data_IF_307570664200
#
_entry.id   IF_307570664200
#
_cell.length_a   1.000
_cell.length_b   1.000
_cell.length_c   1.000
_cell.angle_alpha   90.00
_cell.angle_beta   90.00
_cell.angle_gamma   90.00
#
_symmetry.space_group_name_H-M   'P 1'
#
loop_
_entity.id
_entity.type
_entity.pdbx_description
1 polymer ?
#
# COMPACT_ATOMS: atom_id res chain seq x y z
N UNK A 1 44.30 61.42 -6.97
CA UNK A 1 43.16 60.64 -6.26
C UNK A 1 42.06 59.71 -7.61
N UNK A 2 42.04 58.48 -7.61
CA UNK A 2 41.08 57.89 -8.71
C UNK A 2 40.12 57.76 -7.48
N UNK A 3 38.68 57.88 -8.61
CA UNK A 3 37.20 57.92 -7.43
C UNK A 3 36.60 56.63 -8.75
N UNK A 4 36.92 55.27 -7.09
CA UNK A 4 36.36 54.36 -7.56
C UNK A 4 35.11 54.46 -7.04
N UNK A 5 34.16 54.66 -8.35
CA UNK A 5 32.48 54.37 -8.01
C UNK A 5 32.21 53.49 -8.43
N UNK A 6 31.51 53.01 -7.01
CA UNK A 6 31.54 51.42 -6.62
C UNK A 6 29.64 51.34 -7.66
N UNK A 7 29.72 51.04 -8.87
CA UNK A 7 28.65 50.54 -9.20
C UNK A 7 27.71 49.45 -8.60
N UNK A 8 26.90 49.43 -7.51
CA UNK A 8 26.02 48.42 -7.18
C UNK A 8 25.13 48.19 -8.28
N UNK A 9 25.74 47.06 -9.13
CA UNK A 9 24.41 46.34 -10.50
C UNK A 9 23.08 46.37 -9.60
N UNK A 10 21.83 46.89 -9.79
CA UNK A 10 20.37 46.34 -9.16
C UNK A 10 20.41 45.03 -9.54
N UNK A 11 19.89 44.01 -8.94
CA UNK A 11 19.51 43.06 -9.57
C UNK A 11 18.08 42.99 -9.42
N UNK A 12 17.99 43.04 -10.76
CA UNK A 12 16.58 42.57 -11.50
C UNK A 12 16.05 41.24 -11.14
N UNK A 13 15.00 41.11 -10.94
CA UNK A 13 14.28 39.83 -10.46
C UNK A 13 13.07 39.58 -11.52
N UNK A 14 13.49 38.57 -12.29
CA UNK A 14 12.10 38.12 -12.87
C UNK A 14 10.87 37.70 -12.09
N UNK A 15 9.40 38.80 -13.40
CA UNK A 15 8.11 38.32 -12.76
C UNK A 15 7.86 36.54 -12.95
N UNK A 16 7.44 36.25 -11.61
CA UNK A 16 6.89 35.15 -11.34
C UNK A 16 5.10 34.48 -12.04
N UNK A 17 5.59 34.23 -13.24
CA UNK A 17 4.12 33.99 -13.64
C UNK A 17 3.49 32.39 -13.58
N UNK A 18 3.60 31.67 -12.48
CA UNK A 18 3.38 30.42 -12.14
C UNK A 18 1.15 30.38 -11.61
N UNK A 19 0.71 29.07 -12.03
CA UNK A 19 -0.66 29.40 -11.59
C UNK A 19 -0.77 29.39 -9.70
N UNK A 20 -1.67 29.96 -9.29
CA UNK A 20 -1.88 29.70 -7.92
C UNK A 20 -2.12 28.26 -7.68
N UNK A 21 -2.13 27.99 -6.41
CA UNK A 21 -2.83 26.74 -5.48
C UNK A 21 -3.99 26.68 -5.89
N UNK A 22 -4.39 25.71 -6.66
CA UNK A 22 -5.79 24.78 -6.42
C UNK A 22 -6.49 24.98 -5.40
N UNK A 23 -5.95 24.47 -4.01
CA UNK A 23 -6.34 24.43 -2.95
C UNK A 23 -6.79 25.35 -1.74
N UNK A 24 -5.79 26.55 -1.81
CA UNK A 24 -5.80 27.76 -0.89
C UNK A 24 -5.95 27.13 0.23
N UNK A 25 -6.43 27.58 0.85
CA UNK A 25 -6.39 27.32 2.87
C UNK A 25 -7.61 26.33 3.11
N UNK A 26 -7.98 25.40 2.22
CA UNK A 26 -8.70 24.40 2.10
C UNK A 26 -8.88 23.00 3.59
N UNK A 27 -7.34 23.20 3.58
CA UNK A 27 -6.55 21.97 4.33
C UNK A 27 -6.29 22.36 5.55
N UNK A 28 -6.09 23.68 5.41
CA UNK A 28 -5.46 24.72 6.49
C UNK A 28 -5.99 24.41 8.14
N UNK A 29 -7.12 24.05 7.61
CA UNK A 29 -8.01 23.44 9.58
C UNK A 29 -8.51 22.32 9.43
N UNK A 30 -8.41 21.45 10.18
CA UNK A 30 -9.72 20.32 10.39
C UNK A 30 -10.38 20.19 11.58
N UNK A 31 -11.61 19.55 11.57
CA UNK A 31 -12.21 18.95 12.62
C UNK A 31 -12.35 17.66 12.95
N UNK A 32 -12.10 16.76 13.50
CA UNK A 32 -12.35 15.66 13.93
C UNK A 32 -13.48 15.47 14.58
N UNK A 33 -14.74 14.43 13.72
CA UNK A 33 -15.65 13.97 15.10
C UNK A 33 -15.06 12.89 15.41
N UNK A 34 -14.84 13.15 17.28
CA UNK A 34 -14.16 12.09 18.33
C UNK A 34 -15.37 11.05 18.15
N UNK A 35 -16.10 11.33 18.06
CA UNK A 35 -17.78 10.14 18.48
C UNK A 35 -16.96 9.03 17.32
N UNK A 36 -17.30 9.90 15.73
CA UNK A 36 -17.43 9.10 14.67
C UNK A 36 -16.19 8.09 14.52
N UNK A 37 -15.12 8.79 14.91
CA UNK A 37 -13.75 8.67 14.64
C UNK A 37 -14.01 7.08 15.54
N UNK A 38 -14.05 7.06 16.83
CA UNK A 38 -14.08 6.07 17.53
C UNK A 38 -14.68 5.18 17.30
N UNK A 39 -16.10 5.26 17.04
CA UNK A 39 -17.10 4.39 15.99
C UNK A 39 -16.15 3.49 15.85
N UNK A 40 -15.55 4.22 14.20
CA UNK A 40 -15.02 3.52 12.93
C UNK A 40 -13.82 2.53 13.75
N UNK A 41 -13.05 3.10 14.61
CA UNK A 41 -11.98 2.12 14.86
C UNK A 41 -12.01 0.99 15.41
N UNK A 42 -12.98 0.86 16.33
CA UNK A 42 -13.89 -0.31 16.91
C UNK A 42 -14.06 -1.08 15.71
N UNK A 43 -14.89 -0.67 15.10
CA UNK A 43 -15.68 -1.30 13.56
C UNK A 43 -14.19 -1.93 13.09
N UNK A 44 -13.13 -1.03 12.62
CA UNK A 44 -12.19 -1.21 11.64
C UNK A 44 -11.28 -2.55 12.62
N UNK A 45 -11.51 -2.72 13.51
CA UNK A 45 -10.44 -3.85 14.60
C UNK A 45 -11.48 -4.89 14.26
N UNK A 46 -12.53 -5.07 14.97
CA UNK A 46 -13.20 -6.25 14.60
C UNK A 46 -13.14 -6.84 13.44
N UNK A 47 -12.99 -6.08 11.60
CA UNK A 47 -12.97 -6.33 10.73
C UNK A 47 -11.52 -6.72 10.11
N UNK A 48 -10.61 -6.39 11.23
CA UNK A 48 -9.01 -6.73 10.57
C UNK A 48 -9.01 -8.23 11.33
N UNK A 49 -9.19 -8.06 12.66
CA UNK A 49 -9.33 -9.95 12.93
C UNK A 49 -9.90 -10.56 12.29
N UNK A 50 -11.25 -10.48 11.70
CA UNK A 50 -12.29 -11.23 10.51
C UNK A 50 -11.18 -11.79 9.61
N UNK A 51 -10.80 -10.43 8.97
CA UNK A 51 -9.88 -10.65 7.56
C UNK A 51 -8.58 -11.40 8.10
N UNK A 52 -7.90 -11.08 9.11
CA UNK A 52 -6.99 -12.19 9.80
C UNK A 52 -6.98 -13.84 9.64
N UNK A 53 -8.05 -14.26 10.01
CA UNK A 53 -8.99 -15.37 10.65
C UNK A 53 -9.14 -15.62 8.80
N UNK A 54 -9.73 -15.10 7.95
CA UNK A 54 -9.81 -15.29 6.53
C UNK A 54 -8.78 -15.79 5.74
N UNK A 55 -7.67 -15.25 6.01
CA UNK A 55 -6.19 -15.60 5.62
C UNK A 55 -5.87 -17.02 5.78
N UNK A 56 -5.93 -17.15 7.40
CA UNK A 56 -5.17 -18.45 7.80
C UNK A 56 -6.59 -19.50 8.25
N UNK A 57 -8.17 -19.47 7.53
CA UNK A 57 -8.86 -20.41 7.80
C UNK A 57 -8.62 -21.55 6.94
N UNK A 58 -8.43 -22.77 7.69
CA UNK A 58 -7.98 -23.98 7.55
C UNK A 58 -8.90 -24.84 6.21
N UNK A 59 -10.88 -24.09 6.30
CA UNK A 59 -11.35 -24.66 5.44
C UNK A 59 -11.46 -24.20 4.09
N UNK A 60 -10.79 -22.15 3.77
CA UNK A 60 -10.53 -22.08 2.99
C UNK A 60 -9.33 -22.76 1.66
N UNK A 61 -9.87 -22.55 0.24
CA UNK A 61 -9.26 -22.83 -0.93
C UNK A 61 -8.00 -22.41 -0.83
N UNK A 62 -6.55 -22.63 -1.20
CA UNK A 62 -5.43 -22.18 -1.18
C UNK A 62 -5.39 -20.75 -2.26
N UNK A 63 -6.33 -20.89 -3.35
CA UNK A 63 -6.62 -20.00 -4.25
C UNK A 63 -7.56 -18.93 -3.74
N UNK A 64 -8.30 -19.01 -2.90
CA UNK A 64 -8.85 -18.11 -2.25
C UNK A 64 -8.03 -17.13 -1.37
N UNK A 65 -7.48 -17.51 -0.84
CA UNK A 65 -6.14 -16.83 0.36
C UNK A 65 -5.41 -16.14 -0.83
N UNK A 66 -5.15 -16.44 -1.53
CA UNK A 66 -4.07 -15.81 -2.60
C UNK A 66 -5.05 -14.76 -3.24
N UNK A 67 -5.96 -15.21 -3.86
CA UNK A 67 -7.09 -13.81 -4.27
C UNK A 67 -7.09 -12.67 -3.55
N UNK A 68 -7.54 -13.19 -1.76
CA UNK A 68 -7.92 -12.41 -0.69
C UNK A 68 -6.61 -11.52 -0.36
N UNK A 69 -5.46 -11.97 -0.73
CA UNK A 69 -3.77 -11.35 -0.58
C UNK A 69 -3.91 -10.29 -1.19
N UNK A 70 -4.16 -10.42 -2.59
CA UNK A 70 -4.10 -9.19 -3.49
C UNK A 70 -5.68 -8.25 -3.23
N UNK A 71 -6.26 -8.37 -3.23
CA UNK A 71 -7.30 -8.10 -2.62
C UNK A 71 -6.77 -7.12 -1.55
N UNK A 72 -6.81 -7.23 -0.17
CA UNK A 72 -5.78 -6.84 0.97
C UNK A 72 -4.85 -5.59 0.32
N UNK A 73 -3.83 -6.21 -0.61
CA UNK A 73 -3.27 -5.22 -1.17
C UNK A 73 -3.59 -4.21 -2.06
N UNK A 74 -4.17 -4.80 -2.86
CA UNK A 74 -4.78 -3.69 -3.50
C UNK A 74 -5.61 -2.06 -3.15
N UNK A 75 -6.15 -2.74 -1.86
CA UNK A 75 -7.29 -1.43 -0.87
C UNK A 75 -6.19 -0.84 -0.37
N UNK A 76 -4.71 -1.40 -0.29
CA UNK A 76 -3.74 -0.58 0.32
C UNK A 76 -4.00 -0.57 1.93
N UNK A 77 -4.20 -2.21 2.27
CA UNK A 77 -4.82 -2.32 3.62
C UNK A 77 -3.69 -3.64 4.19
N UNK A 78 -2.91 -3.95 3.22
CA UNK A 78 -1.67 -4.77 3.70
C UNK A 78 -0.86 -4.42 4.73
N UNK A 79 -0.75 -3.43 5.48
CA UNK A 79 0.28 -2.71 6.23
C UNK A 79 -0.38 -3.39 7.48
N UNK A 80 -2.00 -3.76 7.43
CA UNK A 80 -1.87 -4.33 8.98
C UNK A 80 -1.83 -5.98 9.10
N UNK A 81 -1.81 -6.46 8.03
CA UNK A 81 -1.38 -7.65 7.85
C UNK A 81 0.06 -8.21 7.02
N UNK A 82 1.08 -7.72 7.42
CA UNK A 82 2.14 -8.33 6.51
C UNK A 82 2.92 -9.78 7.21
N UNK A 83 2.75 -9.42 8.27
CA UNK A 83 3.30 -10.80 9.18
C UNK A 83 2.83 -12.03 8.45
N UNK A 84 1.03 -11.73 7.98
CA UNK A 84 0.55 -12.90 7.82
C UNK A 84 0.59 -12.56 6.37
N UNK A 85 0.71 -12.27 5.53
CA UNK A 85 0.76 -11.99 4.19
C UNK A 85 2.59 -13.20 3.95
N UNK A 86 3.36 -12.44 4.83
CA UNK A 86 4.44 -12.49 4.28
C UNK A 86 4.66 -14.48 4.77
N UNK A 87 4.16 -14.67 6.30
CA UNK A 87 3.94 -16.44 6.57
C UNK A 87 3.50 -17.13 5.70
N UNK A 88 2.49 -17.05 4.94
CA UNK A 88 1.40 -17.42 3.82
C UNK A 88 2.09 -17.32 2.73
N UNK A 89 3.30 -16.72 1.92
CA UNK A 89 3.93 -16.38 1.08
C UNK A 89 5.38 -17.32 1.06
N UNK A 90 5.92 -17.47 2.15
CA UNK A 90 7.10 -18.41 2.66
C UNK A 90 5.88 -19.61 2.59
N UNK A 91 5.08 -19.88 2.74
CA UNK A 91 4.88 -21.82 3.34
C UNK A 91 4.16 -21.90 1.79
N UNK A 92 4.34 -21.31 1.13
CA UNK A 92 3.94 -21.57 -0.56
C UNK A 92 5.11 -21.80 -1.29
N UNK A 93 6.06 -20.56 -0.98
CA UNK A 93 7.52 -20.84 -1.51
C UNK A 93 7.93 -22.19 -1.48
N UNK A 94 8.26 -22.43 -0.05
CA UNK A 94 8.79 -23.64 -0.05
C UNK A 94 8.15 -24.88 0.25
N UNK A 95 6.82 -24.76 -0.50
CA UNK A 95 6.24 -25.97 -0.97
C UNK A 95 5.30 -26.75 0.08
N UNK A 96 5.31 -26.13 1.09
CA UNK A 96 4.41 -26.97 2.06
C UNK A 96 2.70 -26.58 2.17
N UNK A 97 2.64 -25.53 1.18
CA UNK A 97 1.06 -25.46 1.36
C UNK A 97 1.00 -25.41 -0.56
N UNK A 98 0.90 -26.35 -1.54
CA UNK A 98 0.64 -26.50 -2.67
C UNK A 98 -0.80 -26.48 -3.00
N UNK A 99 -1.36 -25.51 -4.18
CA UNK A 99 -2.19 -25.71 -5.00
C UNK A 99 -2.49 -26.89 -5.53
N UNK A 100 -3.99 -27.21 -4.91
CA UNK A 100 -4.19 -28.45 -5.79
C UNK A 100 -4.02 -28.35 -7.24
N UNK A 101 -3.91 -29.48 -8.27
CA UNK A 101 -3.97 -29.31 -9.49
C UNK A 101 -5.18 -28.90 -10.39
N UNK A 102 -6.35 -28.92 -9.39
CA UNK A 102 -7.52 -28.59 -9.67
C UNK A 102 -7.54 -26.92 -9.30
N UNK A 103 -6.62 -26.52 -8.50
CA UNK A 103 -6.71 -24.83 -8.70
C UNK A 103 -5.70 -24.17 -9.22
N UNK A 104 -4.82 -24.59 -10.06
CA UNK A 104 -3.95 -24.43 -10.99
C UNK A 104 -4.41 -24.18 -12.36
N UNK A 105 -4.78 -23.00 -12.15
CA UNK A 105 -5.33 -22.39 -13.80
C UNK A 105 -3.76 -20.91 -14.13
N UNK A 106 -4.41 -20.43 -15.21
CA UNK A 106 -3.26 -19.58 -15.88
C UNK A 106 -3.43 -18.16 -14.70
N UNK A 107 -4.65 -17.71 -14.49
CA UNK A 107 -4.37 -16.57 -13.20
C UNK A 107 -4.04 -17.17 -12.16
N UNK A 108 -4.79 -18.07 -11.78
CA UNK A 108 -3.74 -18.71 -10.22
C UNK A 108 -2.38 -18.68 -10.38
N UNK A 109 -1.87 -19.16 -11.62
CA UNK A 109 -0.37 -19.53 -11.20
C UNK A 109 0.58 -17.96 -12.02
N UNK A 110 -0.28 -17.09 -12.45
CA UNK A 110 0.55 -15.91 -13.23
C UNK A 110 0.54 -14.93 -11.59
N UNK A 111 -0.97 -14.86 -10.62
CA UNK A 111 -1.14 -14.56 -9.55
C UNK A 111 0.29 -14.65 -8.35
N UNK A 112 -0.26 -16.02 -7.63
CA UNK A 112 1.44 -17.07 -7.21
C UNK A 112 2.74 -15.75 -8.10
N UNK A 113 2.95 -16.57 -8.58
CA UNK A 113 4.15 -15.92 -9.09
C UNK A 113 4.71 -14.40 -8.93
N UNK A 114 3.67 -13.71 -9.41
CA UNK A 114 3.39 -11.95 -9.19
C UNK A 114 3.56 -11.73 -8.24
N UNK A 115 3.10 -12.35 -6.57
CA UNK A 115 3.52 -11.97 -5.40
C UNK A 115 4.06 -12.56 -4.91
N UNK A 116 4.77 -13.38 -4.74
CA UNK A 116 5.68 -14.16 -4.57
C UNK A 116 7.29 -13.14 -5.32
N UNK A 117 7.13 -12.88 -6.34
CA UNK A 117 7.97 -11.82 -6.66
C UNK A 117 8.05 -10.08 -6.14
N UNK A 118 6.65 -9.86 -5.67
CA UNK A 118 6.69 -8.26 -5.16
C UNK A 118 7.21 -8.79 -3.73
N UNK A 119 7.20 -9.71 -3.08
CA UNK A 119 7.48 -9.97 -1.91
C UNK A 119 8.91 -10.57 -1.62
N UNK A 120 9.78 -10.19 -2.47
CA UNK A 120 11.53 -10.99 -3.12
C UNK A 120 11.36 -12.03 -2.81
N UNK A 121 10.80 -12.90 -3.05
CA UNK A 121 11.20 -14.24 -3.13
C UNK A 121 11.33 -14.91 -4.41
N UNK A 122 12.43 -15.56 -4.87
CA UNK A 122 12.93 -15.96 -6.43
C UNK A 122 12.36 -17.13 -6.83
N UNK A 123 10.96 -16.71 -7.03
CA UNK A 123 10.25 -17.78 -8.08
C UNK A 123 10.85 -18.16 -9.28
N UNK A 124 10.87 -19.08 -9.68
CA UNK A 124 11.28 -19.56 -10.75
C UNK A 124 10.22 -19.09 -11.96
N UNK A 125 10.82 -19.01 -13.32
CA UNK A 125 10.08 -18.62 -14.25
C UNK A 125 9.38 -19.77 -15.24
#
# INVERSE_FOLDING_TARGET
MENFVNYQQEIIRPIANFPPSLWGDLFSSYRIDTQVSESYAKEIEELKEKARNMIFDSEKKSKEKLVLIDMIERLGLSYHFENEIQAYLELIFNGYFKLEYEEKDLFITALEFRLLRQHGFDASS
#
